data_IF_767766256338
#
_entry.id   IF_767766256338
#
_cell.length_a   1.000
_cell.length_b   1.000
_cell.length_c   1.000
_cell.angle_alpha   90.00
_cell.angle_beta   90.00
_cell.angle_gamma   90.00
#
_symmetry.space_group_name_H-M   'P 1'
#
loop_
_entity.id
_entity.type
_entity.pdbx_description
1 polymer ?
#
# COMPACT_ATOMS: atom_id res chain seq x y z
N UNK A 1 -15.51 30.61 -10.67
CA UNK A 1 -15.48 28.97 -10.15
C UNK A 1 -14.25 29.35 -10.86
N UNK A 2 -12.81 28.79 -10.13
CA UNK A 2 -11.53 28.59 -10.59
C UNK A 2 -11.57 26.64 -10.55
N UNK A 3 -11.35 27.13 -11.44
CA UNK A 3 -11.01 25.03 -11.70
C UNK A 3 -9.28 25.16 -11.42
N UNK A 4 -9.22 24.31 -10.26
CA UNK A 4 -7.55 23.62 -9.96
C UNK A 4 -6.98 23.23 -10.74
N UNK A 5 -6.04 23.41 -11.51
CA UNK A 5 -5.71 22.74 -12.63
C UNK A 5 -4.80 22.04 -11.97
N UNK A 6 -4.81 20.89 -11.77
CA UNK A 6 -3.99 19.75 -10.83
C UNK A 6 -2.81 19.56 -12.30
N UNK A 7 -1.69 19.99 -11.39
CA UNK A 7 -0.40 20.15 -12.22
C UNK A 7 0.07 18.47 -12.03
N UNK A 8 0.04 17.90 -13.47
CA UNK A 8 0.51 16.89 -14.05
C UNK A 8 2.04 16.99 -13.42
N UNK A 9 2.72 16.32 -12.45
CA UNK A 9 4.07 16.35 -12.37
C UNK A 9 4.39 14.52 -13.37
N UNK A 10 4.72 14.80 -14.03
CA UNK A 10 5.51 13.87 -14.99
C UNK A 10 6.51 12.80 -14.30
N UNK A 11 5.42 12.10 -13.48
CA UNK A 11 6.07 11.18 -12.86
C UNK A 11 5.73 9.57 -13.80
N UNK A 12 6.11 8.80 -13.23
CA UNK A 12 5.71 7.45 -13.83
C UNK A 12 4.31 7.34 -13.11
N UNK A 13 3.36 7.11 -14.21
CA UNK A 13 2.00 6.64 -14.13
C UNK A 13 2.02 4.98 -13.17
N UNK A 14 2.07 5.76 -11.39
CA UNK A 14 1.44 4.52 -10.93
C UNK A 14 0.27 3.86 -11.04
N UNK A 15 -0.33 2.60 -11.62
CA UNK A 15 -1.35 2.38 -11.42
C UNK A 15 -1.80 2.04 -10.61
N UNK A 16 -3.05 2.18 -9.99
CA UNK A 16 -3.70 0.61 -8.89
C UNK A 16 -3.38 -0.47 -8.80
N UNK A 17 -3.10 -1.11 -10.00
CA UNK A 17 -2.36 -2.25 -10.01
C UNK A 17 -1.16 -2.06 -9.23
N UNK A 18 -0.75 -2.82 -7.55
CA UNK A 18 0.20 -2.60 -7.38
C UNK A 18 1.31 -3.17 -7.56
N UNK A 19 0.78 -3.85 -9.14
CA UNK A 19 2.37 -4.95 -9.97
C UNK A 19 2.92 -4.21 -11.23
N UNK A 20 2.28 -2.95 -11.31
CA UNK A 20 2.96 -1.99 -12.38
C UNK A 20 1.94 -1.89 -12.94
N UNK A 21 1.83 -0.79 -14.29
CA UNK A 21 0.75 -0.71 -15.97
C UNK A 21 1.78 -0.11 -16.78
N UNK A 22 2.89 -1.04 -17.01
CA UNK A 22 3.69 -0.93 -18.42
C UNK A 22 3.32 -2.25 -19.30
N UNK A 23 3.48 -2.39 -20.63
CA UNK A 23 2.69 -3.36 -21.32
C UNK A 23 3.31 -4.72 -20.82
N UNK A 24 4.48 -5.21 -20.74
CA UNK A 24 5.00 -5.96 -20.11
C UNK A 24 4.40 -6.36 -18.38
N UNK A 25 3.95 -6.07 -17.76
CA UNK A 25 3.71 -5.86 -15.99
C UNK A 25 2.36 -6.44 -16.76
N UNK A 26 1.29 -5.71 -17.38
CA UNK A 26 -0.47 -5.83 -17.94
C UNK A 26 0.06 -7.76 -18.18
N UNK A 27 0.92 -7.72 -19.60
CA UNK A 27 1.04 -8.92 -20.40
C UNK A 27 0.74 -9.76 -19.18
N UNK A 28 2.16 -10.05 -18.26
CA UNK A 28 1.95 -10.86 -17.40
C UNK A 28 1.28 -11.39 -16.58
N UNK A 29 0.64 -10.30 -15.72
CA UNK A 29 -0.80 -10.40 -14.66
C UNK A 29 -1.82 -11.00 -15.70
N UNK A 30 -2.08 -11.09 -17.66
CA UNK A 30 -3.03 -11.43 -17.65
C UNK A 30 -2.67 -12.91 -17.86
N UNK A 31 -1.72 -13.42 -18.38
CA UNK A 31 -1.18 -14.07 -18.62
C UNK A 31 -1.35 -15.38 -17.85
N UNK A 32 -0.55 -15.10 -16.11
CA UNK A 32 -0.23 -15.74 -15.40
C UNK A 32 -1.03 -15.74 -14.27
N UNK A 33 -1.67 -14.65 -14.20
CA UNK A 33 -2.62 -13.61 -12.70
C UNK A 33 -1.63 -13.79 -11.84
N UNK A 34 -2.21 -13.31 -10.87
CA UNK A 34 -1.48 -12.88 -9.42
C UNK A 34 -1.90 -13.86 -8.09
N UNK A 35 -1.30 -14.85 -7.73
CA UNK A 35 -1.59 -15.30 -6.40
C UNK A 35 -2.47 -16.88 -7.25
N UNK A 36 -2.36 -17.11 -8.41
CA UNK A 36 -2.52 -17.94 -8.93
C UNK A 36 -2.06 -19.07 -9.00
N UNK A 37 -2.17 -20.34 -7.51
CA UNK A 37 -1.90 -21.66 -7.43
C UNK A 37 -1.57 -22.79 -8.45
N UNK A 38 -2.39 -22.72 -9.19
CA UNK A 38 -2.08 -23.31 -10.32
C UNK A 38 -1.01 -22.88 -11.21
N UNK A 39 -0.45 -21.58 -11.73
CA UNK A 39 0.59 -20.94 -12.40
C UNK A 39 1.51 -20.97 -11.52
N UNK A 40 2.74 -21.48 -12.03
CA UNK A 40 3.75 -21.39 -10.87
C UNK A 40 4.60 -20.06 -11.79
N UNK A 41 3.94 -18.99 -13.15
CA UNK A 41 4.49 -18.26 -13.17
C UNK A 41 4.51 -16.85 -12.73
N UNK A 42 3.04 -17.37 -11.78
CA UNK A 42 2.07 -16.16 -11.09
C UNK A 42 2.69 -15.52 -10.18
N UNK A 43 2.27 -14.21 -10.32
CA UNK A 43 3.17 -13.19 -9.09
C UNK A 43 2.52 -13.55 -7.81
N UNK A 44 3.48 -13.98 -6.87
CA UNK A 44 2.63 -14.03 -5.73
C UNK A 44 3.60 -13.36 -4.31
N UNK A 45 2.45 -12.37 -4.20
CA UNK A 45 3.32 -11.50 -2.88
C UNK A 45 2.08 -11.55 -1.88
N UNK A 46 1.84 -11.11 -0.89
CA UNK A 46 0.67 -10.97 0.22
C UNK A 46 1.21 -10.08 1.43
N UNK A 47 0.55 -9.29 1.91
CA UNK A 47 0.58 -8.33 2.69
C UNK A 47 0.11 -9.13 4.24
N UNK A 48 0.55 -9.56 4.80
CA UNK A 48 0.41 -10.22 6.38
C UNK A 48 -0.93 -9.81 7.07
N UNK A 49 -1.71 -10.44 8.03
CA UNK A 49 -2.65 -10.09 8.22
C UNK A 49 -2.00 -9.80 9.94
N UNK A 50 -1.44 -8.28 10.13
CA UNK A 50 -1.25 -7.63 11.17
C UNK A 50 -2.00 -7.76 12.60
N UNK A 51 -2.94 -8.16 12.43
CA UNK A 51 -3.71 -7.93 13.21
C UNK A 51 -3.37 -9.33 14.57
N UNK A 52 -2.86 -10.20 14.16
CA UNK A 52 -2.17 -11.44 14.63
C UNK A 52 -0.90 -11.30 15.36
N UNK A 53 -0.17 -10.44 14.54
CA UNK A 53 1.33 -9.86 15.13
C UNK A 53 1.65 -8.67 16.43
N UNK A 54 0.64 -7.72 15.99
CA UNK A 54 0.92 -6.53 16.63
C UNK A 54 -0.25 -6.47 17.47
N UNK A 55 0.36 -5.19 18.56
CA UNK A 55 -0.76 -5.17 19.38
C UNK A 55 -1.78 -3.93 18.73
N UNK A 56 -2.38 -3.98 19.24
CA UNK A 56 -4.03 -2.85 18.80
C UNK A 56 -3.06 -1.26 18.47
N UNK A 57 -2.75 -1.25 19.74
CA UNK A 57 -1.90 0.00 19.82
C UNK A 57 -0.71 0.38 18.85
N UNK A 58 0.13 -0.50 18.43
CA UNK A 58 0.93 -0.10 17.34
C UNK A 58 0.35 -0.46 15.78
N UNK A 59 -0.68 -1.10 15.88
CA UNK A 59 -1.25 -1.04 14.70
C UNK A 59 -1.56 0.44 14.07
N UNK A 60 -2.64 0.81 15.39
CA UNK A 60 -2.83 2.54 15.47
C UNK A 60 -1.80 3.10 14.97
N UNK A 61 -0.85 3.38 15.89
CA UNK A 61 0.42 4.09 15.55
C UNK A 61 1.41 4.40 13.96
N UNK A 62 1.48 2.89 13.35
CA UNK A 62 1.49 2.80 12.03
C UNK A 62 0.52 3.68 11.10
N UNK A 63 -0.68 3.03 11.61
CA UNK A 63 -2.06 3.76 10.51
C UNK A 63 -1.41 5.30 10.31
N UNK A 64 -2.05 5.63 11.82
CA UNK A 64 -1.16 7.32 11.76
C UNK A 64 -0.34 7.93 11.09
N UNK A 65 0.89 6.95 11.13
CA UNK A 65 2.14 7.48 10.29
C UNK A 65 1.55 7.14 8.64
N UNK A 66 1.27 6.42 8.09
CA UNK A 66 0.70 6.42 7.12
C UNK A 66 0.02 6.96 6.42
N UNK A 67 -1.01 7.67 7.22
CA UNK A 67 -1.65 8.38 6.52
C UNK A 67 -0.84 10.16 6.24
N UNK A 68 0.01 10.05 7.21
CA UNK A 68 0.90 11.23 6.89
C UNK A 68 2.01 11.16 6.00
N UNK A 69 2.12 10.30 5.39
CA UNK A 69 3.36 10.14 4.00
C UNK A 69 2.24 10.75 3.41
N UNK A 70 0.59 10.78 3.20
CA UNK A 70 -0.01 10.67 1.79
C UNK A 70 -1.08 12.20 2.42
N UNK A 71 -0.76 12.80 3.50
CA UNK A 71 -2.21 13.76 3.81
C UNK A 71 -1.19 13.86 5.12
N UNK A 72 -2.74 14.22 6.61
CA UNK A 72 -2.64 14.21 7.84
C UNK A 72 -3.09 13.32 8.68
N UNK A 73 -2.05 12.72 9.46
CA UNK A 73 -2.70 12.15 10.92
C UNK A 73 -3.86 12.57 11.68
N UNK A 74 -4.23 11.57 11.73
CA UNK A 74 -5.71 11.22 12.79
C UNK A 74 -5.34 11.70 13.85
N UNK A 75 -4.13 11.01 14.21
CA UNK A 75 -3.71 11.64 15.79
C UNK A 75 -2.35 11.75 15.59
N UNK A 76 -1.66 12.96 15.49
CA UNK A 76 -0.06 13.40 15.12
C UNK A 76 0.83 13.05 16.36
N UNK A 77 0.08 12.60 17.83
CA UNK A 77 1.09 12.41 18.78
C UNK A 77 1.23 10.65 18.45
N UNK A 78 0.83 10.26 17.76
CA UNK A 78 1.58 8.66 17.53
C UNK A 78 2.51 8.12 15.83
N UNK A 79 2.66 9.53 15.39
CA UNK A 79 3.43 9.12 14.04
C UNK A 79 4.79 8.78 14.57
N UNK A 80 5.62 9.04 15.30
CA UNK A 80 6.60 8.98 15.63
C UNK A 80 6.82 7.81 15.96
N UNK A 81 6.03 6.92 16.79
CA UNK A 81 5.79 5.48 16.73
C UNK A 81 5.76 4.58 15.96
N UNK A 82 4.85 5.37 14.77
CA UNK A 82 4.51 5.12 13.98
C UNK A 82 5.15 4.21 12.74
N UNK A 83 5.76 5.16 12.59
CA UNK A 83 7.40 4.99 11.84
C UNK A 83 8.01 4.32 12.28
N UNK A 84 8.30 3.99 13.81
CA UNK A 84 9.05 2.71 13.96
C UNK A 84 8.46 1.40 13.43
N UNK A 85 7.42 1.03 13.61
CA UNK A 85 6.33 0.21 13.60
C UNK A 85 6.89 -0.66 11.97
N UNK A 86 6.47 0.76 11.07
CA UNK A 86 6.44 0.78 9.60
C UNK A 86 8.22 0.24 9.61
N UNK A 87 8.91 0.51 9.69
CA UNK A 87 10.38 0.48 9.25
C UNK A 87 10.88 -0.74 9.71
N UNK A 88 10.04 -1.44 10.91
CA UNK A 88 10.28 -3.09 11.43
C UNK A 88 9.49 -4.11 10.73
N UNK A 89 7.96 -3.14 10.21
CA UNK A 89 6.95 -4.36 9.84
C UNK A 89 6.40 -4.31 8.09
N UNK A 90 6.88 -2.98 7.75
CA UNK A 90 6.19 -2.64 6.18
C UNK A 90 6.95 -2.53 5.15
N UNK A 91 8.38 -2.05 5.90
CA UNK A 91 9.19 -1.20 4.68
C UNK A 91 9.87 -2.40 4.09
N UNK A 92 9.75 -3.28 4.21
CA UNK A 92 10.77 -4.95 3.40
C UNK A 92 9.51 -4.76 1.90
N UNK A 93 8.19 -4.33 2.07
CA UNK A 93 7.10 -4.00 0.77
C UNK A 93 7.27 -2.98 0.53
N UNK A 94 6.85 -2.22 1.24
CA UNK A 94 6.54 -1.01 0.89
C UNK A 94 7.49 0.36 1.02
N UNK A 95 8.69 -0.10 1.24
CA UNK A 95 9.93 0.99 1.40
C UNK A 95 10.07 1.71 2.26
N UNK A 96 11.50 1.91 2.78
CA UNK A 96 11.71 2.96 4.09
C UNK A 96 10.62 4.57 4.02
N UNK A 97 10.21 4.61 2.25
CA UNK A 97 9.92 6.33 1.82
C UNK A 97 8.26 5.75 1.72
N UNK A 98 7.82 4.45 1.97
CA UNK A 98 6.62 4.46 1.34
C UNK A 98 6.07 4.51 0.27
N UNK A 99 6.80 4.30 -0.63
CA UNK A 99 7.00 4.38 -2.59
C UNK A 99 5.98 3.36 -3.12
N UNK A 100 6.50 2.15 -2.73
CA UNK A 100 5.73 0.83 -2.68
C UNK A 100 6.91 0.43 -3.70
N UNK A 101 6.48 -0.90 -4.07
CA UNK A 101 7.47 -1.67 -4.76
C UNK A 101 6.56 -2.64 -5.58
N UNK A 102 6.66 -2.61 -7.42
CA UNK A 102 5.80 -2.85 -8.14
C UNK A 102 6.19 -4.71 -8.49
N UNK A 103 7.20 -5.23 -7.94
CA UNK A 103 7.72 -6.38 -7.96
C UNK A 103 6.94 -7.12 -7.29
N UNK A 104 6.49 -6.55 -5.63
CA UNK A 104 5.84 -7.27 -4.80
C UNK A 104 4.38 -7.07 -5.03
N UNK A 105 4.09 -6.11 -5.82
CA UNK A 105 2.86 -5.12 -5.43
C UNK A 105 2.33 -4.49 -4.29
N UNK A 106 3.30 -4.43 -3.88
CA UNK A 106 3.09 -3.13 -2.63
C UNK A 106 2.53 -1.74 -3.34
N UNK A 107 1.37 -1.00 -2.71
CA UNK A 107 1.07 -0.09 -3.72
C UNK A 107 1.74 1.40 -2.77
N UNK A 108 2.36 2.28 -3.40
CA UNK A 108 2.24 3.65 -2.96
C UNK A 108 1.61 4.29 -1.89
N UNK A 109 2.45 4.47 -0.82
CA UNK A 109 1.39 4.83 0.54
C UNK A 109 1.57 6.74 0.60
N UNK A 110 2.49 7.02 -0.28
CA UNK A 110 2.62 8.18 -0.71
C UNK A 110 1.79 9.54 -1.20
N UNK A 111 0.70 8.90 -1.99
CA UNK A 111 -0.28 9.45 -2.98
C UNK A 111 -1.41 9.75 -2.21
N UNK A 112 -2.74 10.11 -2.87
CA UNK A 112 -3.92 9.84 -2.25
C UNK A 112 -5.07 8.95 -2.99
N UNK A 113 -4.27 7.96 -4.24
CA UNK A 113 -4.80 7.16 -4.44
C UNK A 113 -5.26 5.76 -3.62
N UNK A 114 -6.35 5.30 -3.12
CA UNK A 114 -6.29 4.67 -1.75
C UNK A 114 -7.41 3.91 -2.44
N UNK A 115 -7.33 2.48 -3.22
CA UNK A 115 -8.06 1.73 -3.42
C UNK A 115 -9.61 0.92 -2.38
N UNK A 116 -9.31 0.89 -1.18
CA UNK A 116 -10.32 0.81 -0.16
C UNK A 116 -10.90 1.74 0.36
N UNK A 117 -9.98 3.07 0.17
CA UNK A 117 -10.47 4.41 1.47
C UNK A 117 -8.99 4.86 2.15
N UNK A 118 -8.52 6.15 2.32
CA UNK A 118 -8.03 6.54 2.90
C UNK A 118 -8.57 7.23 4.13
N UNK A 119 -9.25 6.81 4.93
CA UNK A 119 -9.78 7.24 6.13
C UNK A 119 -9.35 6.35 7.05
N UNK A 120 -8.83 6.23 8.54
CA UNK A 120 -8.02 5.52 9.70
C UNK A 120 -8.50 4.36 9.69
N UNK A 121 -9.86 3.85 9.70
CA UNK A 121 -10.61 3.09 10.18
C UNK A 121 -10.33 2.26 8.85
N UNK A 122 -10.49 2.61 7.71
CA UNK A 122 -10.44 1.41 6.96
C UNK A 122 -9.02 1.36 6.22
N UNK A 123 -7.79 1.72 6.88
CA UNK A 123 -6.48 1.87 6.36
C UNK A 123 -6.23 0.50 7.71
N UNK A 124 -6.97 0.69 8.76
CA UNK A 124 -6.27 -0.09 9.75
C UNK A 124 -7.19 -1.20 9.92
N UNK A 125 -8.31 -1.52 9.02
CA UNK A 125 -8.95 -2.68 8.58
C UNK A 125 -8.00 -3.47 7.69
N UNK A 126 -7.45 -2.50 6.93
CA UNK A 126 -6.26 -3.55 5.68
C UNK A 126 -5.40 -3.63 6.29
N UNK A 127 -4.23 -2.89 7.48
CA UNK A 127 -3.36 -2.99 8.25
C UNK A 127 -4.20 -4.82 8.92
N UNK A 128 -5.13 -4.70 9.74
CA UNK A 128 -5.27 -5.76 10.20
C UNK A 128 -5.85 -6.89 10.23
N UNK A 129 -6.44 -6.57 9.36
CA UNK A 129 -7.02 -8.33 8.49
C UNK A 129 -6.32 -8.48 6.84
N UNK A 130 -5.39 -7.53 6.31
CA UNK A 130 -4.67 -7.37 5.37
C UNK A 130 -5.94 -7.35 3.92
N UNK A 131 -5.65 -7.34 3.00
CA UNK A 131 -6.63 -7.85 1.54
C UNK A 131 -6.27 -7.58 0.40
N UNK A 132 -6.04 -9.16 -0.11
CA UNK A 132 -5.67 -9.58 -1.14
C UNK A 132 -6.46 -10.18 -2.05
N UNK A 133 -6.30 -10.13 -3.43
CA UNK A 133 -6.78 -10.54 -4.46
C UNK A 133 -6.23 -11.79 -5.39
N UNK A 134 -7.22 -12.82 -5.81
CA UNK A 134 -6.52 -13.56 -7.03
C UNK A 134 -7.35 -13.45 -7.72
N UNK A 135 -5.69 -14.15 -8.94
CA UNK A 135 -6.68 -13.30 -10.70
C UNK A 135 -6.04 -14.67 -10.88
#
# INVERSE_FOLDING_TARGET
>A
MQRARIRRKTGKRQTISGHGGDIEAIHATISHGIRNEEDPDARYSEMPAFGEMLAEEEISQVVNYVMSLSGEAQDASMVAAGETVFLDNCAACHMEDGTGDIYQGAPNLTDAIWLYGGDFETIKETVWNSRSGVM
#
